data_IF_451287965209
#
_entry.id   IF_451287965209
#
_cell.length_a   1.000
_cell.length_b   1.000
_cell.length_c   1.000
_cell.angle_alpha   90.00
_cell.angle_beta   90.00
_cell.angle_gamma   90.00
#
_symmetry.space_group_name_H-M   'P 1'
#
loop_
_entity.id
_entity.type
_entity.pdbx_description
1 polymer ?
#
# COMPACT_ATOMS: atom_id res chain seq x y z
N UNK A 1 -29.46 -67.42 33.40
CA UNK A 1 -29.79 -66.32 34.58
C UNK A 1 -29.15 -65.18 33.59
N UNK A 2 -29.67 -63.81 33.64
CA UNK A 2 -29.78 -62.72 32.44
C UNK A 2 -28.95 -61.80 32.32
N UNK A 3 -27.92 -61.42 31.36
CA UNK A 3 -28.11 -59.98 31.22
C UNK A 3 -27.26 -59.16 30.01
N UNK A 4 -27.94 -58.66 29.16
CA UNK A 4 -27.06 -58.39 27.87
C UNK A 4 -27.11 -56.55 28.18
N UNK A 5 -25.82 -56.21 27.87
CA UNK A 5 -25.88 -54.28 27.65
C UNK A 5 -25.40 -54.42 26.15
N UNK A 6 -26.05 -53.45 25.81
CA UNK A 6 -25.94 -52.62 24.34
C UNK A 6 -25.67 -51.52 24.63
N UNK A 7 -24.50 -50.84 23.83
CA UNK A 7 -24.08 -49.92 24.17
C UNK A 7 -24.39 -48.67 22.73
N UNK A 8 -25.08 -47.80 22.75
CA UNK A 8 -25.48 -46.84 21.77
C UNK A 8 -24.33 -46.09 21.64
N UNK A 9 -24.39 -45.64 20.05
CA UNK A 9 -23.84 -45.05 19.19
C UNK A 9 -24.66 -43.33 19.38
N UNK A 10 -24.18 -42.50 20.07
CA UNK A 10 -24.09 -40.67 19.58
C UNK A 10 -23.82 -40.22 18.73
N UNK A 11 -24.87 -39.68 17.54
CA UNK A 11 -24.79 -38.85 16.71
C UNK A 11 -25.31 -37.53 17.73
N UNK A 12 -23.76 -36.85 17.31
CA UNK A 12 -23.83 -35.27 17.42
C UNK A 12 -24.61 -34.12 16.62
N UNK A 13 -25.83 -33.88 16.85
CA UNK A 13 -26.33 -33.04 15.43
C UNK A 13 -25.67 -31.85 15.70
N UNK A 14 -24.95 -31.28 14.77
CA UNK A 14 -24.65 -29.25 14.61
C UNK A 14 -25.85 -28.68 13.93
N UNK A 15 -26.16 -27.56 15.33
CA UNK A 15 -27.09 -26.84 14.91
C UNK A 15 -26.74 -25.23 14.03
N UNK A 16 -26.92 -25.23 12.75
CA UNK A 16 -26.32 -23.91 12.36
C UNK A 16 -27.24 -23.04 12.93
N UNK A 17 -27.03 -21.68 13.48
CA UNK A 17 -27.40 -20.56 13.34
C UNK A 17 -27.15 -19.63 12.45
N UNK A 18 -27.96 -19.60 11.85
CA UNK A 18 -28.35 -18.07 11.05
C UNK A 18 -28.56 -16.63 11.47
N UNK A 19 -28.12 -15.72 11.26
CA UNK A 19 -27.84 -14.85 11.62
C UNK A 19 -29.05 -13.71 10.18
N UNK A 20 -29.71 -13.37 11.14
CA UNK A 20 -30.66 -12.40 9.82
C UNK A 20 -30.42 -11.01 10.25
N UNK A 21 -29.45 -10.44 9.69
CA UNK A 21 -29.32 -8.85 9.45
C UNK A 21 -30.61 -8.36 9.21
N UNK A 22 -31.37 -7.58 9.73
CA UNK A 22 -32.91 -6.37 9.67
C UNK A 22 -32.33 -5.37 8.90
N UNK A 23 -32.58 -5.01 7.98
CA UNK A 23 -33.24 -3.45 7.20
C UNK A 23 -33.91 -2.84 8.44
N UNK A 24 -33.40 -1.76 9.12
CA UNK A 24 -33.83 -0.67 9.51
C UNK A 24 -33.76 0.62 8.27
N UNK A 25 -34.45 0.82 7.67
CA UNK A 25 -34.72 1.88 6.61
C UNK A 25 -35.68 3.05 7.62
N UNK A 26 -35.23 4.22 7.76
CA UNK A 26 -36.09 5.09 8.91
C UNK A 26 -35.54 6.48 7.91
N UNK A 27 -36.68 7.01 6.74
CA UNK A 27 -37.22 8.37 6.24
C UNK A 27 -37.78 9.08 7.38
N UNK A 28 -36.78 10.17 6.90
CA UNK A 28 -37.11 11.62 7.40
C UNK A 28 -37.29 12.62 6.65
N UNK A 29 -37.88 12.74 5.85
CA UNK A 29 -38.22 13.97 4.81
C UNK A 29 -38.20 15.11 5.38
N UNK A 30 -37.41 16.02 5.42
CA UNK A 30 -37.16 17.28 6.03
C UNK A 30 -36.84 18.58 5.07
N UNK A 31 -38.00 19.22 4.21
CA UNK A 31 -37.53 20.45 3.58
C UNK A 31 -37.21 21.36 4.45
N UNK A 32 -35.93 22.06 3.73
CA UNK A 32 -36.10 23.37 4.34
C UNK A 32 -35.11 24.07 2.79
N UNK A 33 -36.48 24.84 2.43
CA UNK A 33 -36.12 25.44 1.73
C UNK A 33 -35.73 26.80 2.43
N UNK A 34 -34.75 27.62 1.30
CA UNK A 34 -34.09 28.69 2.00
C UNK A 34 -33.00 29.75 0.51
N UNK A 35 -34.30 30.63 0.51
CA UNK A 35 -33.68 31.32 -0.90
C UNK A 35 -32.36 32.47 -0.79
N UNK A 36 -31.91 32.63 -2.18
CA UNK A 36 -31.81 33.95 -2.19
C UNK A 36 -29.86 34.44 -2.30
N UNK A 37 -29.58 34.95 -3.58
CA UNK A 37 -28.43 35.56 -3.46
C UNK A 37 -27.71 35.73 -4.75
N UNK A 38 -27.86 36.32 -6.05
CA UNK A 38 -27.58 36.58 -7.21
C UNK A 38 -26.71 38.05 -6.70
N UNK A 39 -26.11 38.16 -7.71
CA UNK A 39 -25.05 39.38 -8.33
C UNK A 39 -23.25 39.63 -8.11
N UNK A 40 -22.69 39.85 -8.91
CA UNK A 40 -22.94 40.28 -10.07
C UNK A 40 -21.53 40.49 -11.00
N UNK A 41 -21.40 40.94 -12.06
CA UNK A 41 -20.57 40.97 -13.54
C UNK A 41 -19.14 42.04 -13.08
N UNK A 42 -18.62 41.85 -13.88
CA UNK A 42 -17.90 42.34 -14.90
C UNK A 42 -16.56 43.88 -13.99
N UNK A 43 -15.40 43.68 -14.67
CA UNK A 43 -14.43 44.62 -14.80
C UNK A 43 -13.79 44.50 -16.12
N UNK A 44 -13.42 45.13 -17.18
CA UNK A 44 -12.69 45.00 -18.26
C UNK A 44 -12.02 46.25 -18.51
N UNK A 45 -11.15 45.88 -19.01
CA UNK A 45 -10.39 47.24 -19.89
C UNK A 45 -8.93 48.03 -19.21
N UNK A 46 -7.93 48.21 -19.59
CA UNK A 46 -7.45 48.56 -20.71
C UNK A 46 -5.77 48.19 -20.74
N UNK A 47 -4.92 47.85 -22.41
CA UNK A 47 -4.81 49.03 -23.20
C UNK A 47 -4.15 49.65 -23.21
N UNK A 48 -2.83 50.48 -23.65
CA UNK A 48 -2.65 50.04 -24.58
C UNK A 48 -0.84 50.33 -24.70
N UNK A 49 0.15 50.13 -26.02
CA UNK A 49 0.76 51.29 -26.66
C UNK A 49 2.16 50.95 -26.00
N UNK A 50 3.41 50.15 -26.88
CA UNK A 50 3.29 50.19 -28.19
C UNK A 50 5.29 50.33 -28.26
N UNK A 51 5.80 49.84 -29.24
CA UNK A 51 5.42 49.58 -31.09
C UNK A 51 7.06 49.39 -31.50
N UNK A 52 6.89 48.68 -32.68
CA UNK A 52 7.93 48.86 -33.66
C UNK A 52 9.28 47.76 -33.38
N UNK A 53 9.74 47.56 -34.44
CA UNK A 53 9.76 47.01 -35.85
C UNK A 53 10.74 46.17 -36.22
N UNK A 54 10.44 45.20 -37.32
CA UNK A 54 11.17 44.71 -38.62
C UNK A 54 11.97 43.68 -37.76
N UNK A 55 12.23 42.32 -38.01
CA UNK A 55 11.72 41.86 -39.31
C UNK A 55 13.35 40.86 -39.86
N UNK A 56 12.80 39.51 -39.67
CA UNK A 56 13.67 38.78 -40.36
C UNK A 56 13.18 37.18 -40.48
N UNK A 57 13.44 36.70 -41.47
CA UNK A 57 12.71 35.14 -41.67
C UNK A 57 13.44 34.47 -41.40
N UNK A 58 13.94 33.21 -40.38
CA UNK A 58 14.49 32.82 -40.19
C UNK A 58 13.94 30.82 -39.91
N UNK A 59 14.22 30.58 -40.97
CA UNK A 59 13.73 29.09 -41.09
C UNK A 59 14.27 27.75 -40.13
N UNK A 60 13.19 26.89 -39.40
CA UNK A 60 13.48 26.21 -38.16
C UNK A 60 14.67 25.69 -37.50
N UNK A 61 14.99 25.84 -36.40
CA UNK A 61 15.80 24.94 -35.77
C UNK A 61 15.51 24.82 -34.21
N UNK A 62 15.03 24.35 -33.99
CA UNK A 62 14.31 23.46 -32.35
C UNK A 62 15.86 23.05 -31.68
N UNK A 63 16.35 24.48 -30.92
CA UNK A 63 17.20 24.19 -30.56
C UNK A 63 17.46 23.36 -29.23
N UNK A 64 18.26 22.43 -29.64
CA UNK A 64 18.21 21.02 -28.49
C UNK A 64 18.65 21.76 -27.03
N UNK A 65 18.18 21.50 -26.14
CA UNK A 65 18.38 21.86 -24.59
C UNK A 65 19.85 20.68 -24.83
N UNK A 66 20.52 20.81 -24.65
CA UNK A 66 22.09 20.09 -24.06
C UNK A 66 21.95 20.27 -22.38
N UNK A 67 21.82 19.62 -21.93
CA UNK A 67 22.32 19.31 -20.68
C UNK A 67 23.32 18.74 -20.62
N UNK A 68 24.09 19.31 -19.30
CA UNK A 68 25.52 18.73 -18.88
C UNK A 68 24.88 17.28 -18.49
N UNK A 69 25.40 16.27 -19.20
CA UNK A 69 25.44 14.90 -18.81
C UNK A 69 26.65 14.89 -17.63
N UNK A 70 26.37 15.05 -16.40
CA UNK A 70 27.15 15.37 -15.11
C UNK A 70 27.67 13.60 -14.62
N UNK A 71 28.66 13.56 -15.44
CA UNK A 71 30.02 12.76 -15.15
C UNK A 71 30.05 12.38 -13.97
N UNK A 72 28.94 12.26 -12.97
CA UNK A 72 29.35 11.73 -11.86
C UNK A 72 29.16 10.52 -11.52
N UNK A 73 30.13 9.48 -10.56
CA UNK A 73 29.91 8.60 -10.70
C UNK A 73 28.94 7.25 -10.61
N UNK A 74 28.45 7.17 -11.13
CA UNK A 74 26.92 6.08 -10.91
C UNK A 74 26.56 5.79 -9.55
N UNK A 75 25.74 6.36 -9.36
CA UNK A 75 24.91 6.26 -7.83
C UNK A 75 24.75 4.82 -7.42
N UNK A 76 25.67 4.84 -6.33
CA UNK A 76 25.13 3.13 -6.07
C UNK A 76 23.83 2.54 -6.04
N UNK A 77 24.28 1.43 -6.81
CA UNK A 77 22.63 0.66 -7.28
C UNK A 77 21.87 0.50 -6.04
N UNK A 78 21.07 1.16 -5.47
CA UNK A 78 20.08 0.96 -4.38
C UNK A 78 20.05 -0.59 -4.16
N UNK A 79 20.42 -1.17 -3.37
CA UNK A 79 19.77 -3.16 -3.45
C UNK A 79 18.73 -2.87 -3.42
N UNK A 80 18.17 -3.90 -4.27
CA UNK A 80 16.25 -4.01 -4.00
C UNK A 80 15.96 -4.90 -3.20
N UNK A 81 15.34 -3.15 -2.66
CA UNK A 81 14.79 -3.90 -0.93
C UNK A 81 12.90 -3.81 -1.49
N UNK A 82 12.70 -5.77 -1.83
CA UNK A 82 11.77 -6.03 -1.88
C UNK A 82 11.12 -6.76 -1.30
N UNK A 83 10.51 -6.78 -0.24
CA UNK A 83 9.87 -8.06 0.30
C UNK A 83 8.47 -9.00 0.46
N UNK A 84 8.42 -10.06 0.07
CA UNK A 84 6.93 -10.63 0.73
C UNK A 84 7.26 -11.35 1.74
N UNK A 85 5.75 -11.65 2.02
CA UNK A 85 6.15 -13.12 3.23
C UNK A 85 4.45 -13.85 3.12
N UNK A 86 5.00 -14.80 4.06
CA UNK A 86 3.65 -15.94 3.74
C UNK A 86 3.74 -15.85 5.33
N UNK A 87 2.94 -16.97 6.18
CA UNK A 87 2.16 -16.59 7.61
C UNK A 87 4.10 -16.91 8.62
N UNK A 88 4.54 -17.64 7.48
CA UNK A 88 5.84 -18.41 8.73
C UNK A 88 7.33 -18.22 7.68
N UNK A 89 7.35 -17.37 7.18
CA UNK A 89 8.38 -17.01 6.31
C UNK A 89 8.61 -16.22 5.72
N UNK A 90 9.79 -15.56 5.36
CA UNK A 90 10.37 -14.23 4.60
C UNK A 90 10.86 -14.83 2.96
N UNK A 91 10.13 -13.69 2.61
CA UNK A 91 11.09 -14.33 0.64
C UNK A 91 11.34 -12.55 0.35
N UNK A 92 12.63 -12.67 -0.50
CA UNK A 92 12.88 -11.43 -1.40
C UNK A 92 12.54 -11.53 -2.63
N UNK A 93 12.52 -10.18 -3.30
CA UNK A 93 11.98 -10.22 -4.66
C UNK A 93 13.09 -9.34 -4.97
N UNK A 94 14.48 -9.63 -5.87
CA UNK A 94 15.21 -9.17 -6.93
C UNK A 94 14.25 -8.40 -8.02
N UNK A 95 14.32 -7.01 -8.03
CA UNK A 95 13.39 -6.32 -8.73
C UNK A 95 13.70 -6.34 -10.05
N UNK A 96 15.26 -6.38 -10.27
CA UNK A 96 15.85 -6.59 -11.67
C UNK A 96 15.62 -7.84 -12.07
N UNK A 97 15.88 -9.03 -11.93
CA UNK A 97 15.92 -9.96 -12.10
C UNK A 97 14.51 -10.60 -11.98
N UNK A 98 13.73 -10.15 -11.38
CA UNK A 98 12.53 -10.76 -11.02
C UNK A 98 12.05 -12.52 -10.10
N UNK A 99 13.18 -12.35 -9.68
CA UNK A 99 13.97 -13.46 -8.71
C UNK A 99 12.77 -13.51 -7.47
N UNK A 100 12.43 -14.67 -6.76
CA UNK A 100 11.87 -14.62 -5.75
C UNK A 100 13.08 -15.60 -4.78
N UNK A 101 13.52 -14.97 -4.03
CA UNK A 101 14.33 -16.26 -2.90
C UNK A 101 13.83 -16.13 -1.61
N UNK A 102 13.63 -17.75 -1.14
CA UNK A 102 13.48 -17.47 0.21
C UNK A 102 14.62 -16.91 1.45
N UNK A 103 13.87 -16.45 2.21
CA UNK A 103 15.45 -15.68 3.39
C UNK A 103 15.79 -16.60 4.28
N UNK A 104 14.62 -17.10 5.18
CA UNK A 104 14.21 -18.05 6.03
C UNK A 104 12.86 -18.19 6.49
N UNK A 105 12.73 -19.10 7.20
CA UNK A 105 11.17 -18.93 8.01
C UNK A 105 11.61 -18.55 9.46
N UNK A 106 10.48 -17.55 10.02
CA UNK A 106 10.30 -16.59 10.68
C UNK A 106 10.21 -17.60 12.38
N UNK A 107 11.38 -16.81 13.05
CA UNK A 107 11.74 -17.61 14.29
C UNK A 107 11.64 -16.43 15.11
N UNK A 108 10.71 -17.04 16.44
CA UNK A 108 10.78 -16.03 17.70
C UNK A 108 9.56 -15.48 17.53
N UNK A 109 8.39 -15.16 16.53
CA UNK A 109 7.67 -14.03 16.43
C UNK A 109 6.51 -14.69 17.06
N UNK A 110 6.03 -15.54 18.01
CA UNK A 110 5.02 -16.00 18.86
C UNK A 110 3.90 -16.71 17.98
N UNK A 111 3.38 -15.46 16.86
CA UNK A 111 2.41 -16.18 15.90
C UNK A 111 2.98 -16.08 14.94
N UNK A 112 1.60 -16.37 13.85
CA UNK A 112 2.07 -15.80 12.42
C UNK A 112 2.19 -14.11 12.03
N UNK A 113 2.86 -13.97 11.06
CA UNK A 113 3.07 -12.79 10.99
C UNK A 113 2.13 -12.09 9.74
N UNK A 114 1.25 -11.38 10.43
CA UNK A 114 0.48 -10.87 9.37
C UNK A 114 0.65 -9.66 8.37
N UNK A 115 1.42 -9.17 8.52
CA UNK A 115 2.43 -7.70 7.94
C UNK A 115 3.91 -7.39 7.79
N UNK A 116 4.59 -6.33 7.26
CA UNK A 116 5.22 -5.90 7.50
C UNK A 116 6.04 -4.56 6.46
N UNK A 117 6.77 -3.87 7.43
CA UNK A 117 6.91 -2.67 6.77
C UNK A 117 8.78 -2.72 6.99
N UNK A 118 9.48 -1.63 5.59
CA UNK A 118 10.77 -1.50 6.03
C UNK A 118 11.37 -0.07 5.86
N UNK A 119 11.85 0.38 6.55
CA UNK A 119 12.33 1.76 7.12
C UNK A 119 13.65 1.77 5.45
N UNK A 120 14.30 3.52 5.72
CA UNK A 120 15.29 3.79 4.39
C UNK A 120 16.62 3.04 5.04
N UNK A 121 16.68 2.88 6.08
CA UNK A 121 17.48 1.73 7.19
C UNK A 121 17.79 0.52 6.89
N UNK A 122 16.68 0.24 5.96
CA UNK A 122 16.65 -1.74 5.56
C UNK A 122 16.20 -2.26 6.82
N UNK A 123 15.59 -1.55 7.84
CA UNK A 123 14.90 -2.46 9.00
C UNK A 123 13.58 -2.56 8.62
N UNK A 124 13.10 -4.25 9.10
CA UNK A 124 11.80 -4.61 8.89
C UNK A 124 11.16 -5.08 10.48
N UNK A 125 10.04 -4.58 10.42
CA UNK A 125 9.06 -4.51 11.36
C UNK A 125 7.68 -5.21 10.75
N UNK A 126 7.36 -5.98 11.67
CA UNK A 126 6.49 -6.79 11.51
C UNK A 126 5.10 -6.85 12.22
N UNK A 127 3.53 -7.12 12.51
CA UNK A 127 3.14 -7.12 12.89
C UNK A 127 2.71 -8.87 12.96
N UNK A 128 1.96 -9.01 14.09
CA UNK A 128 1.54 -10.71 14.22
C UNK A 128 0.40 -10.86 14.56
N UNK A 129 -0.52 -11.47 14.99
CA UNK A 129 -1.91 -11.62 15.63
C UNK A 129 -1.61 -11.25 16.98
N UNK A 130 -0.17 -11.26 17.45
CA UNK A 130 -0.06 -11.11 18.88
C UNK A 130 0.81 -10.20 19.17
N UNK A 131 1.83 -9.46 18.49
CA UNK A 131 1.85 -7.79 18.78
C UNK A 131 2.72 -7.27 17.85
N UNK A 132 3.68 -6.31 18.07
CA UNK A 132 4.68 -5.76 16.80
C UNK A 132 5.85 -6.46 17.62
N UNK A 133 6.54 -6.52 16.04
CA UNK A 133 7.89 -7.63 16.13
C UNK A 133 8.76 -6.55 15.31
N UNK A 134 10.26 -6.42 15.48
CA UNK A 134 11.65 -6.17 14.72
C UNK A 134 11.88 -7.51 14.06
N UNK A 135 12.07 -7.47 12.58
CA UNK A 135 12.50 -8.96 12.19
C UNK A 135 13.85 -8.50 11.65
N UNK A 136 14.67 -9.52 11.62
CA UNK A 136 16.42 -9.76 11.05
C UNK A 136 15.82 -9.82 9.97
N UNK A 137 16.30 -8.93 8.43
CA UNK A 137 16.45 -8.83 7.16
C UNK A 137 17.06 -10.07 6.47
N UNK A 138 18.05 -11.09 7.51
CA UNK A 138 18.88 -12.10 6.57
C UNK A 138 18.68 -13.18 7.48
N UNK A 139 17.95 -13.08 8.56
CA UNK A 139 18.07 -14.89 9.52
C UNK A 139 16.00 -14.57 9.68
N UNK A 140 14.98 -13.86 8.97
CA UNK A 140 13.40 -14.04 9.51
C UNK A 140 13.38 -13.90 11.21
N UNK A 141 14.67 -13.72 12.22
CA UNK A 141 14.14 -13.66 13.31
C UNK A 141 13.77 -12.48 14.04
N UNK A 142 13.02 -13.04 14.90
CA UNK A 142 11.81 -11.74 15.34
C UNK A 142 12.19 -11.57 16.61
N UNK A 143 12.07 -10.28 16.81
CA UNK A 143 12.70 -9.74 18.47
C UNK A 143 11.07 -8.85 18.57
N UNK A 144 10.47 -9.47 19.93
CA UNK A 144 9.05 -8.49 20.26
C UNK A 144 9.06 -7.65 20.78
N UNK A 145 8.48 -6.33 20.41
CA UNK A 145 8.92 -4.82 20.63
C UNK A 145 7.10 -4.86 22.03
N UNK A 146 6.34 -4.99 21.47
CA UNK A 146 5.33 -5.07 21.89
C UNK A 146 4.00 -5.73 22.19
N UNK A 147 3.44 -6.62 23.01
CA UNK A 147 2.23 -7.24 22.50
C UNK A 147 0.97 -6.52 22.48
N UNK A 148 0.46 -6.73 21.64
CA UNK A 148 -1.17 -6.37 20.77
C UNK A 148 -1.74 -6.74 20.11
N UNK A 149 -2.77 -5.89 19.61
CA UNK A 149 -3.67 -5.98 17.88
C UNK A 149 -3.25 -4.92 17.63
N UNK A 150 -2.44 -4.90 16.20
CA UNK A 150 -2.18 -3.96 14.76
C UNK A 150 -2.81 -3.88 13.73
N UNK A 151 -2.87 -3.33 13.23
CA UNK A 151 -2.77 -3.38 11.62
C UNK A 151 -2.44 -4.51 10.86
N UNK A 152 -3.23 -4.89 9.63
CA UNK A 152 -2.66 -5.56 8.82
C UNK A 152 -2.13 -5.04 7.58
N UNK A 153 -1.75 -4.02 7.56
CA UNK A 153 -1.41 -3.13 6.51
C UNK A 153 -0.08 -2.27 7.17
N UNK A 154 0.76 -2.14 6.34
CA UNK A 154 2.18 -1.72 6.90
C UNK A 154 3.25 -0.41 6.39
N UNK A 155 3.23 0.36 6.68
CA UNK A 155 4.63 1.51 5.94
C UNK A 155 4.94 2.49 6.71
N UNK A 156 6.06 2.45 6.10
CA UNK A 156 7.15 3.59 6.55
C UNK A 156 6.48 5.03 6.12
N UNK A 157 6.34 5.86 6.40
CA UNK A 157 6.20 7.41 5.67
C UNK A 157 7.33 8.59 5.66
N UNK A 158 8.17 8.58 4.35
CA UNK A 158 9.17 9.35 4.83
C UNK A 158 9.08 10.74 5.62
N UNK A 159 10.58 11.39 6.06
CA UNK A 159 10.73 12.01 6.93
C UNK A 159 10.24 13.24 6.56
N UNK A 160 9.56 14.40 6.74
CA UNK A 160 8.92 15.30 6.42
C UNK A 160 7.92 15.50 6.25
N UNK A 161 7.02 13.93 6.65
CA UNK A 161 5.53 13.77 6.50
C UNK A 161 5.03 13.90 7.43
N UNK A 162 4.84 13.38 8.78
CA UNK A 162 4.73 13.02 10.12
C UNK A 162 5.04 13.50 11.14
N UNK A 163 6.15 13.13 10.87
CA UNK A 163 7.71 13.82 11.93
C UNK A 163 8.48 14.51 10.88
N UNK A 164 8.89 15.53 11.47
CA UNK A 164 9.93 16.36 10.25
C UNK A 164 11.14 15.53 10.24
N UNK A 165 11.83 15.12 11.26
CA UNK A 165 13.22 14.45 11.07
C UNK A 165 13.31 12.85 11.29
N UNK A 166 12.37 11.96 11.34
CA UNK A 166 12.55 10.68 11.09
C UNK A 166 11.09 9.50 10.54
N UNK A 167 11.45 8.93 10.18
CA UNK A 167 10.21 8.40 9.18
C UNK A 167 8.85 7.82 10.31
N UNK A 168 7.88 7.37 10.02
CA UNK A 168 6.64 7.25 10.60
C UNK A 168 6.41 5.55 10.20
N UNK A 169 6.47 4.45 11.05
CA UNK A 169 5.42 3.67 11.02
C UNK A 169 4.24 3.63 10.94
N UNK A 170 2.89 3.37 10.13
CA UNK A 170 1.75 3.73 9.99
C UNK A 170 0.93 2.38 9.00
N UNK A 171 -0.20 2.29 9.10
CA UNK A 171 -1.09 1.41 8.86
C UNK A 171 -2.66 1.98 9.01
N UNK A 172 -3.51 0.77 8.55
CA UNK A 172 -4.98 1.20 8.43
C UNK A 172 -5.56 0.06 9.49
N UNK A 173 -6.34 0.73 10.23
CA UNK A 173 -7.59 -0.32 10.62
C UNK A 173 -8.54 0.38 10.13
N UNK A 174 -9.21 -1.04 9.02
CA UNK A 174 -10.36 -0.76 8.77
C UNK A 174 -10.34 0.61 7.54
N UNK A 175 -10.64 1.34 7.70
CA UNK A 175 -10.17 2.52 7.21
C UNK A 175 -10.07 3.62 7.92
N UNK A 176 -9.37 3.45 9.43
CA UNK A 176 -8.87 4.35 10.52
C UNK A 176 -7.63 4.38 9.75
N UNK A 177 -6.47 5.79 9.61
CA UNK A 177 -5.09 5.63 9.72
C UNK A 177 -4.83 6.10 10.84
N UNK A 178 -3.25 4.90 11.08
CA UNK A 178 -2.94 5.07 12.26
C UNK A 178 -1.29 5.44 12.29
N UNK A 179 -0.47 6.23 13.02
CA UNK A 179 0.57 6.22 13.13
C UNK A 179 0.82 4.97 14.59
N UNK A 180 2.33 4.15 14.26
CA UNK A 180 2.43 3.07 15.44
C UNK A 180 4.10 3.86 16.26
N UNK A 181 4.13 4.17 16.91
CA UNK A 181 5.29 4.03 17.93
C UNK A 181 6.41 2.84 18.10
N UNK A 182 7.50 2.80 17.00
CA UNK A 182 8.44 1.60 16.81
C UNK A 182 8.99 1.42 18.11
N UNK A 183 9.07 1.72 19.03
CA UNK A 183 9.84 1.55 20.71
C UNK A 183 8.74 0.67 21.50
N UNK A 184 7.27 1.38 21.53
CA UNK A 184 6.31 1.07 22.87
C UNK A 184 5.41 0.58 21.95
N UNK A 185 5.23 0.45 20.80
CA UNK A 185 3.86 0.07 20.29
C UNK A 185 2.76 0.87 20.14
N UNK A 186 2.50 2.15 21.10
CA UNK A 186 1.66 2.61 20.57
C UNK A 186 0.91 3.52 19.96
N UNK A 187 0.04 2.83 19.46
CA UNK A 187 -1.11 3.27 18.34
C UNK A 187 -1.92 4.78 18.70
N UNK A 188 -1.38 5.67 17.48
CA UNK A 188 -2.36 6.53 17.59
C UNK A 188 -3.13 6.94 16.33
N UNK A 189 -4.18 7.64 16.28
CA UNK A 189 -5.27 7.95 14.88
C UNK A 189 -4.43 9.14 14.71
N UNK A 190 -4.19 8.92 13.33
CA UNK A 190 -3.38 10.94 12.24
C UNK A 190 -4.99 10.96 11.61
N UNK A 191 -5.62 9.77 10.72
CA UNK A 191 -6.85 9.87 10.07
C UNK A 191 -8.03 8.94 9.43
N UNK A 192 -8.41 9.55 8.48
CA UNK A 192 -9.02 8.33 7.96
C UNK A 192 -8.97 8.21 6.10
N UNK A 193 -9.34 6.97 5.83
CA UNK A 193 -9.31 7.23 4.25
C UNK A 193 -10.68 7.69 3.94
N UNK A 194 -12.20 7.41 4.23
CA UNK A 194 -12.72 8.12 3.55
C UNK A 194 -13.57 7.40 2.40
N UNK A 195 -14.56 7.57 2.04
CA UNK A 195 -14.80 7.53 0.43
C UNK A 195 -15.64 6.20 0.60
N UNK A 196 -16.27 5.40 1.71
CA UNK A 196 -16.90 4.38 1.92
C UNK A 196 -15.90 2.68 1.28
N UNK A 197 -14.56 2.77 1.22
CA UNK A 197 -13.80 1.86 1.34
C UNK A 197 -12.74 1.74 2.74
N UNK A 198 -12.49 0.16 2.71
CA UNK A 198 -11.39 -0.26 3.87
C UNK A 198 -10.19 -0.57 3.03
N UNK A 199 -9.01 -0.93 3.84
CA UNK A 199 -7.96 -1.78 3.46
C UNK A 199 -8.16 -3.13 3.47
N UNK A 200 -8.12 -3.36 2.63
CA UNK A 200 -8.03 -4.27 2.07
C UNK A 200 -6.74 -6.08 2.14
N UNK A 201 -5.53 -4.82 1.76
CA UNK A 201 -4.17 -5.54 1.87
C UNK A 201 -3.59 -4.47 2.58
N UNK A 202 -2.69 -3.64 2.08
CA UNK A 202 -2.12 -3.27 2.18
C UNK A 202 -1.23 -1.69 1.80
N UNK A 203 -0.27 -0.82 2.24
CA UNK A 203 -0.15 0.65 2.09
C UNK A 203 1.41 0.15 1.90
N UNK A 204 1.82 0.99 0.93
CA UNK A 204 3.25 1.48 0.54
C UNK A 204 3.49 3.16 0.46
N UNK A 205 4.79 3.62 0.94
CA UNK A 205 4.92 4.87 0.52
C UNK A 205 6.13 5.28 0.25
N UNK A 206 6.65 5.81 -0.70
CA UNK A 206 7.68 6.55 -1.25
C UNK A 206 8.18 7.60 -1.29
N UNK A 207 9.28 8.05 -0.67
CA UNK A 207 10.17 9.32 -0.72
C UNK A 207 10.27 9.80 -2.43
N UNK A 208 9.23 10.83 -2.36
CA UNK A 208 9.49 11.76 -3.86
C UNK A 208 8.47 10.79 -4.85
N UNK A 209 7.57 9.85 -4.27
CA UNK A 209 6.72 9.26 -5.40
C UNK A 209 5.15 9.74 -4.70
N UNK A 210 4.18 8.18 -4.58
CA UNK A 210 3.16 8.34 -4.07
C UNK A 210 2.91 7.30 -2.87
N UNK A 211 1.54 7.47 -2.13
CA UNK A 211 1.66 6.19 -1.33
C UNK A 211 0.02 5.64 -1.72
N UNK A 212 0.72 4.44 -2.08
CA UNK A 212 -0.63 3.34 -2.50
C UNK A 212 -1.38 2.51 -1.59
N UNK A 213 -2.52 2.23 -1.52
CA UNK A 213 -3.03 1.14 -0.76
C UNK A 213 -3.58 0.42 -1.31
N UNK A 214 -4.22 -0.99 -0.94
CA UNK A 214 -5.08 -2.01 -1.17
C UNK A 214 -6.52 -1.75 -0.83
N UNK A 215 -7.37 -1.33 -1.68
CA UNK A 215 -9.03 -1.23 -0.69
C UNK A 215 -9.84 -2.30 -1.11
N UNK A 216 -11.04 -2.11 -0.58
CA UNK A 216 -12.33 -2.81 -0.93
C UNK A 216 -13.62 -2.01 -0.80
N UNK A 217 -14.82 -1.75 -1.21
CA UNK A 217 -15.45 -1.52 -1.20
C UNK A 217 -16.17 -0.45 -1.78
N UNK A 218 -17.28 0.15 -2.31
CA UNK A 218 -17.78 0.37 -3.51
C UNK A 218 -18.22 -0.39 -5.17
N UNK A 219 -18.08 -1.84 -4.83
CA UNK A 219 -18.18 -2.67 -5.50
C UNK A 219 -16.67 -3.23 -6.17
N UNK A 220 -15.88 -2.55 -5.43
CA UNK A 220 -14.34 -3.43 -5.62
C UNK A 220 -14.05 -3.99 -5.17
N UNK A 221 -12.99 -4.80 -4.88
CA UNK A 221 -12.51 -6.85 -4.12
C UNK A 221 -11.15 -5.88 -3.70
N UNK A 222 -10.33 -5.39 -4.82
CA UNK A 222 -9.24 -5.13 -4.63
C UNK A 222 -8.61 -3.81 -5.73
N UNK A 223 -9.12 -2.70 -4.82
CA UNK A 223 -8.76 -1.42 -5.77
C UNK A 223 -6.95 -1.05 -5.28
N UNK A 224 -6.23 -0.56 -6.42
CA UNK A 224 -5.21 0.43 -6.01
C UNK A 224 -5.88 1.63 -5.96
N UNK A 225 -5.53 2.13 -4.79
CA UNK A 225 -5.77 3.92 -4.37
C UNK A 225 -4.58 4.29 -4.01
N UNK A 226 -4.61 5.87 -4.45
CA UNK A 226 -3.82 6.90 -3.94
C UNK A 226 -4.03 7.80 -2.53
N UNK A 227 -3.01 7.44 -1.98
CA UNK A 227 -3.67 8.66 -0.22
C UNK A 227 -2.75 9.29 0.32
N UNK A 228 -3.08 10.52 0.75
CA UNK A 228 -2.37 11.50 1.46
C UNK A 228 -2.02 11.08 2.71
N UNK A 229 -0.47 11.01 2.51
CA UNK A 229 0.54 10.19 3.46
C UNK A 229 0.44 10.94 4.69
N UNK A 230 -0.08 12.38 4.81
CA UNK A 230 -0.38 12.91 6.18
C UNK A 230 -1.55 13.07 6.71
N UNK A 231 -2.61 12.38 5.89
CA UNK A 231 -3.56 12.22 6.25
C UNK A 231 -4.59 10.56 6.60
N UNK A 232 -3.92 10.12 5.85
CA UNK A 232 -4.64 9.53 5.57
C UNK A 232 -6.07 8.77 4.51
N UNK A 233 -6.37 10.18 3.85
CA UNK A 233 -7.56 10.61 2.77
C UNK A 233 -7.13 9.93 1.27
N UNK A 234 -8.20 9.44 1.18
CA UNK A 234 -8.40 8.79 -0.54
C UNK A 234 -7.91 10.57 -1.21
N UNK A 235 -6.85 10.15 -1.94
CA UNK A 235 -6.07 11.38 -3.49
C UNK A 235 -7.57 10.42 -4.66
N UNK A 236 -7.26 9.56 -4.98
CA UNK A 236 -7.44 8.95 -6.23
C UNK A 236 -7.87 7.75 -5.99
N UNK A 237 -8.77 6.90 -6.53
CA UNK A 237 -8.84 5.55 -7.30
C UNK A 237 -8.35 5.34 -8.53
N UNK A 238 -7.12 4.73 -8.19
CA UNK A 238 -6.93 3.89 -10.07
C UNK A 238 -7.56 2.83 -10.42
N UNK A 239 -8.50 2.24 -10.28
CA UNK A 239 -9.12 1.03 -10.18
C UNK A 239 -9.06 -0.07 -9.72
N UNK A 240 -9.14 -1.09 -10.38
CA UNK A 240 -9.46 -2.79 -9.81
C UNK A 240 -8.09 -3.22 -10.20
N UNK A 241 -7.34 -3.98 -9.51
CA UNK A 241 -5.46 -4.17 -9.28
C UNK A 241 -5.47 -5.60 -10.67
N UNK A 242 -6.44 -5.96 -11.24
CA UNK A 242 -7.11 -7.07 -11.59
C UNK A 242 -6.64 -9.09 -10.86
N UNK A 243 -6.04 -8.59 -9.52
CA UNK A 243 -6.35 -10.10 -8.49
C UNK A 243 -7.49 -9.70 -7.34
N UNK A 244 -7.63 -10.98 -6.89
CA UNK A 244 -8.18 -10.48 -5.45
C UNK A 244 -7.24 -11.40 -4.46
N UNK A 245 -7.85 -10.89 -2.83
CA UNK A 245 -6.86 -11.11 -1.98
C UNK A 245 -5.18 -10.62 -2.34
N UNK A 246 -5.52 -9.47 -2.70
CA UNK A 246 -4.05 -8.59 -2.75
C UNK A 246 -3.24 -8.29 -1.48
N UNK A 247 -2.99 -8.79 -0.24
CA UNK A 247 -2.67 -8.31 0.94
C UNK A 247 -0.95 -8.04 1.21
N UNK A 248 -0.37 -8.27 0.36
CA UNK A 248 0.73 -7.19 0.39
C UNK A 248 0.83 -6.28 -1.15
N UNK A 249 1.46 -5.21 -0.96
CA UNK A 249 1.96 -4.37 -2.07
C UNK A 249 3.69 -3.35 -1.48
N UNK A 250 4.01 -3.61 -2.70
CA UNK A 250 5.42 -2.88 -2.51
C UNK A 250 5.88 -1.48 -3.86
N UNK A 251 6.98 -0.90 -3.70
CA UNK A 251 7.23 -0.02 -4.29
C UNK A 251 9.15 -0.43 -5.11
N UNK A 252 9.03 -0.38 -6.19
CA UNK A 252 10.46 -0.12 -6.94
C UNK A 252 10.17 0.75 -8.17
N UNK A 253 11.15 1.43 -8.40
CA UNK A 253 11.37 1.93 -9.93
C UNK A 253 10.25 2.41 -10.53
N UNK A 254 9.02 2.91 -9.82
CA UNK A 254 8.00 3.40 -10.44
C UNK A 254 6.76 2.59 -10.76
N UNK A 255 7.06 1.45 -10.51
CA UNK A 255 5.93 0.34 -10.34
C UNK A 255 5.46 0.11 -8.45
N UNK A 256 4.27 -0.61 -8.91
CA UNK A 256 4.03 -0.99 -7.38
C UNK A 256 4.04 -2.32 -7.62
N UNK A 257 4.53 -3.55 -6.61
CA UNK A 257 4.38 -5.03 -6.87
C UNK A 257 3.38 -5.18 -5.77
N UNK A 258 2.42 -6.38 -6.41
CA UNK A 258 1.38 -7.02 -6.07
C UNK A 258 1.78 -8.51 -5.38
N UNK A 259 1.61 -8.95 -4.17
CA UNK A 259 1.74 -9.88 -3.98
C UNK A 259 0.26 -10.28 -3.43
N UNK A 260 -0.37 -11.78 -4.44
CA UNK A 260 -1.29 -12.50 -3.35
C UNK A 260 -1.33 -13.53 -2.50
N UNK A 261 -2.44 -13.86 -2.14
CA UNK A 261 -3.18 -14.93 -1.41
C UNK A 261 -2.42 -16.26 -1.66
N UNK A 262 -2.91 -16.42 -3.27
CA UNK A 262 -2.77 -17.98 -4.52
C UNK A 262 -1.16 -17.75 -4.82
N UNK A 263 0.19 -16.63 -4.28
CA UNK A 263 1.58 -17.25 -4.75
C UNK A 263 1.31 -16.29 -5.88
N UNK A 264 0.51 -15.43 -7.00
CA UNK A 264 0.83 -14.82 -7.86
C UNK A 264 1.82 -13.60 -7.13
N UNK A 265 2.79 -13.08 -8.39
CA UNK A 265 3.32 -12.04 -8.05
C UNK A 265 3.04 -11.07 -9.18
N UNK A 266 2.71 -9.41 -9.40
CA UNK A 266 2.37 -9.30 -10.49
C UNK A 266 3.57 -7.50 -10.19
N UNK A 267 3.54 -6.93 -11.21
CA UNK A 267 3.67 -5.50 -11.43
C UNK A 267 2.54 -4.53 -12.04
N UNK A 268 2.45 -3.51 -11.63
CA UNK A 268 1.59 -2.56 -11.73
C UNK A 268 2.39 -1.46 -12.14
N UNK A 269 1.16 -1.05 -13.25
CA UNK A 269 2.06 0.06 -13.87
C UNK A 269 1.00 1.32 -14.22
N UNK A 270 1.19 2.57 -14.08
CA UNK A 270 0.30 3.63 -14.00
C UNK A 270 0.16 3.86 -15.34
N UNK A 271 -0.88 4.21 -16.47
CA UNK A 271 -1.17 4.41 -17.23
C UNK A 271 -0.53 6.39 -17.41
N UNK A 272 0.73 6.25 -18.19
CA UNK A 272 1.15 7.59 -18.66
C UNK A 272 0.21 9.24 -18.45
N UNK A 273 -0.91 8.96 -19.03
CA UNK A 273 -2.27 10.21 -19.47
C UNK A 273 -3.19 9.82 -17.98
N UNK A 274 -2.56 9.00 -16.99
CA UNK A 274 -3.27 8.96 -15.65
C UNK A 274 -4.72 8.24 -15.68
N UNK A 275 -4.30 7.72 -16.60
CA UNK A 275 -6.28 6.87 -17.05
C UNK A 275 -6.79 5.56 -16.05
N UNK A 276 -5.49 5.08 -15.35
CA UNK A 276 -5.70 3.95 -14.76
C UNK A 276 -4.59 3.06 -14.58
N UNK A 277 -4.27 1.63 -14.04
CA UNK A 277 -3.29 0.92 -14.14
C UNK A 277 -3.46 -0.44 -15.01
N UNK A 278 -2.13 -1.15 -15.11
CA UNK A 278 -1.83 -2.04 -15.73
C UNK A 278 -1.21 -3.34 -14.94
N UNK A 279 -1.88 -4.58 -14.77
CA UNK A 279 -1.50 -5.11 -14.04
C UNK A 279 -0.28 -6.62 -14.98
N UNK A 280 0.98 -6.59 -14.54
CA UNK A 280 1.27 -7.72 -15.64
C UNK A 280 1.81 -8.62 -14.58
N UNK A 281 1.18 -10.22 -14.92
CA UNK A 281 2.29 -11.46 -13.83
C UNK A 281 3.60 -11.16 -14.00
N UNK A 282 4.62 -11.40 -12.88
CA UNK A 282 5.37 -11.81 -12.69
C UNK A 282 5.85 -13.22 -12.68
N UNK A 283 6.18 -13.98 -13.98
CA UNK A 283 6.40 -15.70 -13.46
C UNK A 283 7.26 -15.59 -12.95
N UNK A 284 6.76 -16.73 -11.06
CA UNK A 284 7.83 -16.73 -10.50
C UNK A 284 8.67 -18.56 -10.55
N UNK A 285 9.70 -18.28 -10.94
CA UNK A 285 10.56 -19.72 -10.93
C UNK A 285 10.55 -20.73 -9.54
N UNK A 286 10.31 -21.93 -9.27
CA UNK A 286 11.04 -22.56 -8.34
C UNK A 286 9.10 -23.31 -7.82
N UNK A 287 9.51 -24.27 -7.20
CA UNK A 287 8.66 -25.08 -6.16
C UNK A 287 8.32 -24.00 -4.10
N UNK A 288 8.99 -23.38 -4.34
CA UNK A 288 8.11 -22.42 -3.18
C UNK A 288 7.33 -21.93 -3.02
N UNK A 289 6.01 -23.18 -3.48
CA UNK A 289 4.60 -23.19 -2.54
C UNK A 289 4.38 -21.56 -2.09
N UNK A 290 4.82 -20.79 -3.31
CA UNK A 290 4.30 -19.00 -2.24
C UNK A 290 3.26 -18.84 -2.11
N UNK A 291 3.38 -18.15 -0.80
CA UNK A 291 1.47 -17.97 -0.46
C UNK A 291 1.87 -16.06 0.05
N UNK A 292 0.89 -15.18 0.03
CA UNK A 292 1.52 -13.91 0.36
C UNK A 292 0.31 -13.68 1.28
N UNK A 293 1.14 -13.41 2.30
CA UNK A 293 -0.19 -12.46 3.27
C UNK A 293 0.21 -10.55 3.80
N UNK A 294 1.26 -10.68 3.45
CA UNK A 294 1.78 -9.04 3.01
C UNK A 294 3.18 -7.99 1.70
N UNK A 295 3.51 -7.61 2.23
CA UNK A 295 4.81 -7.39 1.50
C UNK A 295 5.20 -5.78 1.86
N UNK A 296 6.37 -5.61 1.59
CA UNK A 296 7.25 -4.29 2.02
C UNK A 296 8.23 -3.85 1.34
N UNK A 297 8.48 -2.63 1.33
CA UNK A 297 10.02 -1.83 0.39
C UNK A 297 9.97 -0.80 1.34
N UNK A 298 11.39 -0.53 1.16
CA UNK A 298 11.88 0.51 1.45
C UNK A 298 11.55 1.89 1.07
N UNK A 299 11.32 3.25 1.93
CA UNK A 299 10.70 4.56 1.46
C UNK A 299 11.47 5.12 0.64
N UNK A 300 12.86 4.92 0.16
CA UNK A 300 14.25 5.41 -0.06
C UNK A 300 14.41 4.33 -1.49
N UNK A 301 12.92 3.61 -2.53
CA UNK A 301 12.95 3.10 -3.37
C UNK A 301 12.72 3.78 -4.28
N UNK A 302 13.58 3.74 -5.36
CA UNK A 302 13.87 4.49 -7.17
C UNK A 302 12.32 5.01 -7.52
N UNK A 303 11.84 6.23 -7.68
CA UNK A 303 11.26 6.53 -8.57
C UNK A 303 10.92 6.70 -10.07
N UNK A 304 11.86 6.10 -10.47
CA UNK A 304 12.02 5.82 -11.82
C UNK A 304 12.82 4.49 -12.18
N UNK A 305 12.83 3.91 -13.05
CA UNK A 305 13.71 2.84 -13.37
C UNK A 305 15.00 3.55 -13.48
N UNK A 306 16.19 2.67 -13.25
CA UNK A 306 17.56 2.84 -13.04
C UNK A 306 17.83 2.86 -14.63
N UNK A 307 18.94 3.99 -15.01
CA UNK A 307 18.85 3.93 -16.55
C UNK A 307 19.33 2.52 -16.85
N UNK A 308 19.34 2.08 -18.46
CA UNK A 308 19.88 1.15 -18.98
C UNK A 308 20.98 1.14 -19.73
#
# INVERSE_FOLDING_TARGET
>A
MRSASLLFSSFALIAAAAFAYGCSATNTDGTFQGDGGKGGEAGQGGSAGGGGEGGEAGQGGAGGFDFPTDGGPPEPELPGEVFGHGPDRLYKLDPYTKEVTLVDYFEGCGVDVIDIAIDKDSKIFGTTFGGLVAIDKTTAKCTLIQNGSYPNSLSFVPAGTLDPNEEVLVGYQIATYVRIDKVTGAVTTVGSLGGGYASSGDIVSVKGGGTYLTVTGNGCSDCLVEVNPKTGALIKNWGPVGYDNVFGIAFWAGSVYGFNQSGFLFEITFDPNGSGITSTQIPTSGDLNLIFWGAGSTTIAPIEPPPK
#
